data_IF_001013750341
#
_entry.id   IF_001013750341
#
_cell.length_a   1.000
_cell.length_b   1.000
_cell.length_c   1.000
_cell.angle_alpha   90.00
_cell.angle_beta   90.00
_cell.angle_gamma   90.00
#
_symmetry.space_group_name_H-M   'P 1'
#
loop_
_entity.id
_entity.type
_entity.pdbx_description
1 polymer ?
#
# COMPACT_ATOMS: atom_id res chain seq x y z
N UNK A 1 -12.03 -26.38 -1.12
CA UNK A 1 -10.61 -26.14 -1.36
C UNK A 1 -9.40 -26.37 -1.05
N UNK A 2 -8.80 -27.49 -1.36
CA UNK A 2 -7.62 -28.27 -0.31
C UNK A 2 -6.95 -27.07 -0.50
N UNK A 3 -6.47 -27.08 0.92
CA UNK A 3 -5.32 -25.78 1.05
C UNK A 3 -3.77 -26.15 0.28
N UNK A 4 -3.55 -24.95 -0.37
CA UNK A 4 -2.32 -25.72 -1.58
C UNK A 4 -1.13 -24.95 -0.80
N UNK A 5 -0.99 -24.87 0.51
CA UNK A 5 0.31 -24.74 1.29
C UNK A 5 0.09 -23.54 2.32
N UNK A 6 1.33 -23.05 2.95
CA UNK A 6 1.47 -21.69 3.99
C UNK A 6 1.89 -20.63 3.03
N UNK A 7 1.48 -19.63 3.62
CA UNK A 7 2.13 -18.68 3.33
C UNK A 7 2.56 -17.37 4.15
N UNK A 8 3.82 -16.70 3.71
CA UNK A 8 4.32 -15.49 4.87
C UNK A 8 3.73 -14.30 3.77
N UNK A 9 2.85 -13.37 4.73
CA UNK A 9 2.30 -11.81 3.69
C UNK A 9 3.25 -11.17 3.99
N UNK A 10 3.97 -10.54 3.20
CA UNK A 10 4.98 -9.22 3.60
C UNK A 10 4.33 -8.18 3.69
N UNK A 11 4.39 -6.70 4.64
CA UNK A 11 3.57 -5.46 4.54
C UNK A 11 4.38 -4.57 4.90
N UNK A 12 4.43 -3.22 4.00
CA UNK A 12 5.14 -2.21 5.01
C UNK A 12 4.59 -1.62 5.31
N UNK A 13 4.79 -1.51 6.68
CA UNK A 13 3.91 -0.52 7.65
C UNK A 13 4.75 0.91 7.91
N UNK A 14 3.85 2.01 7.82
CA UNK A 14 4.63 3.41 7.47
C UNK A 14 5.25 3.55 6.69
N UNK A 15 4.57 3.70 5.31
CA UNK A 15 4.66 3.31 3.92
C UNK A 15 5.47 5.16 3.25
N UNK A 16 6.56 5.15 2.68
CA UNK A 16 6.73 6.59 2.41
C UNK A 16 6.21 7.20 1.15
N UNK A 17 5.61 6.12 0.19
CA UNK A 17 4.92 6.09 -0.97
C UNK A 17 3.45 6.38 -0.63
N UNK A 18 3.23 7.13 -1.73
CA UNK A 18 1.77 8.19 -1.38
C UNK A 18 1.41 8.00 -2.96
N UNK A 19 0.10 7.43 -2.99
CA UNK A 19 -0.86 7.28 -3.93
C UNK A 19 -2.09 8.87 -4.08
N UNK A 20 -2.52 8.76 -5.02
CA UNK A 20 -3.63 10.03 -5.25
C UNK A 20 -4.80 8.90 -5.86
N UNK A 21 -6.30 9.65 -5.21
CA UNK A 21 -7.45 9.56 -5.70
C UNK A 21 -8.20 11.24 -6.04
N UNK A 22 -8.68 10.55 -7.72
CA UNK A 22 -9.51 11.82 -8.84
C UNK A 22 -10.61 11.54 -8.71
N UNK A 23 -11.10 12.40 -8.95
CA UNK A 23 -12.32 12.34 -9.53
C UNK A 23 -12.19 12.28 -10.99
N UNK A 24 -12.91 11.97 -12.20
CA UNK A 24 -12.82 11.99 -13.11
C UNK A 24 -14.42 12.61 -13.93
N UNK A 25 -15.13 12.88 -13.33
CA UNK A 25 -16.08 13.39 -13.68
C UNK A 25 -16.70 14.19 -13.01
N UNK A 26 -18.10 15.31 -13.05
CA UNK A 26 -18.88 15.64 -11.96
C UNK A 26 -20.33 14.26 -11.30
N UNK A 27 -20.48 13.45 -12.80
CA UNK A 27 -21.49 12.52 -12.29
C UNK A 27 -21.10 11.70 -10.39
N UNK A 28 -21.57 11.91 -9.81
CA UNK A 28 -21.64 10.76 -8.77
C UNK A 28 -21.50 9.80 -8.73
N UNK A 29 -22.01 9.30 -9.69
CA UNK A 29 -22.42 7.83 -9.99
C UNK A 29 -20.81 7.13 -10.26
N UNK A 30 -19.84 7.79 -11.06
CA UNK A 30 -18.73 7.22 -11.94
C UNK A 30 -17.76 6.85 -10.62
N UNK A 31 -16.89 5.94 -11.15
CA UNK A 31 -15.77 5.69 -10.26
C UNK A 31 -14.97 6.18 -10.47
N UNK A 32 -14.21 6.80 -9.29
CA UNK A 32 -12.76 7.85 -9.40
C UNK A 32 -11.82 7.22 -9.92
N UNK A 33 -10.66 7.99 -10.06
CA UNK A 33 -9.52 7.34 -10.60
C UNK A 33 -8.67 6.85 -9.43
N UNK A 34 -8.26 5.69 -9.38
CA UNK A 34 -7.38 5.42 -8.23
C UNK A 34 -5.64 4.98 -8.79
N UNK A 35 -4.48 5.96 -8.30
CA UNK A 35 -3.55 5.11 -8.51
C UNK A 35 -2.87 4.81 -6.80
N UNK A 36 -2.12 4.27 -6.57
CA UNK A 36 -1.86 3.98 -5.29
C UNK A 36 -0.37 3.70 -5.14
N UNK A 37 0.43 4.35 -6.42
CA UNK A 37 1.80 4.49 -6.32
C UNK A 37 2.75 3.38 -5.55
N UNK A 38 2.24 2.30 -5.75
CA UNK A 38 2.50 0.96 -4.63
C UNK A 38 4.65 0.84 -4.88
N UNK A 39 4.91 0.54 -3.91
CA UNK A 39 6.63 0.58 -3.73
C UNK A 39 7.30 1.93 -5.14
N UNK A 40 6.74 3.02 -4.82
CA UNK A 40 7.61 3.85 -5.42
C UNK A 40 8.74 4.40 -5.11
N UNK A 41 8.58 4.79 -3.71
CA UNK A 41 9.20 5.37 -2.76
C UNK A 41 10.74 4.18 -2.52
N UNK A 42 11.83 4.32 -2.95
CA UNK A 42 13.07 3.55 -2.78
C UNK A 42 13.05 2.42 -1.58
N UNK A 43 12.69 3.23 -0.51
CA UNK A 43 12.73 2.97 0.79
C UNK A 43 11.72 1.73 0.79
N UNK A 44 10.62 2.07 0.64
CA UNK A 44 9.57 0.77 0.88
C UNK A 44 9.90 -0.23 -0.28
N UNK A 45 10.57 -0.19 -1.58
CA UNK A 45 11.27 -1.34 -2.13
C UNK A 45 11.75 -1.65 -2.12
N UNK A 46 13.15 -1.40 -1.19
CA UNK A 46 14.06 -2.24 -0.59
C UNK A 46 13.32 -2.96 0.68
N UNK A 47 12.88 -2.10 1.82
CA UNK A 47 12.00 -2.62 2.85
C UNK A 47 11.24 -4.34 2.45
N UNK A 48 10.90 -4.20 1.34
CA UNK A 48 9.87 -4.75 0.94
C UNK A 48 10.98 -6.22 0.57
N UNK A 49 11.87 -5.63 -0.54
CA UNK A 49 12.79 -7.04 -0.92
C UNK A 49 13.16 -7.67 0.12
N UNK A 50 13.93 -6.90 1.32
CA UNK A 50 14.35 -7.75 2.22
C UNK A 50 13.34 -8.52 3.26
N UNK A 51 12.29 -8.31 3.22
CA UNK A 51 11.14 -8.76 4.10
C UNK A 51 10.89 -10.33 3.05
N UNK A 52 10.65 -10.20 1.91
CA UNK A 52 10.50 -11.15 0.91
C UNK A 52 11.74 -12.05 1.37
N UNK A 53 13.01 -11.78 1.40
CA UNK A 53 14.03 -12.27 1.50
C UNK A 53 14.36 -12.85 2.42
N UNK A 54 13.64 -12.14 3.71
CA UNK A 54 14.14 -12.86 4.77
C UNK A 54 12.63 -13.88 5.01
N UNK A 55 11.69 -13.90 4.57
CA UNK A 55 10.16 -14.89 4.16
C UNK A 55 10.82 -16.28 3.96
N UNK A 56 11.91 -16.21 2.89
CA UNK A 56 12.52 -17.31 2.22
C UNK A 56 13.48 -18.21 3.02
N UNK A 57 14.62 -17.65 3.98
CA UNK A 57 15.27 -17.77 5.09
C UNK A 57 14.33 -18.13 6.08
N UNK A 58 13.29 -17.63 6.62
CA UNK A 58 12.49 -18.51 7.19
C UNK A 58 11.85 -19.54 6.91
N UNK A 59 11.02 -19.71 5.55
CA UNK A 59 11.20 -21.39 5.36
C UNK A 59 12.10 -22.19 4.97
N UNK A 60 13.35 -21.87 5.17
CA UNK A 60 14.53 -22.73 4.48
C UNK A 60 15.20 -23.12 6.27
N UNK A 61 14.40 -22.23 7.27
CA UNK A 61 15.28 -23.03 8.26
C UNK A 61 14.68 -24.57 8.66
N UNK A 62 15.35 -25.28 9.19
CA UNK A 62 15.31 -26.63 9.46
C UNK A 62 14.33 -26.52 10.58
N UNK A 63 13.78 -25.86 11.32
CA UNK A 63 12.31 -26.00 11.83
C UNK A 63 11.26 -26.33 11.37
N UNK A 64 11.35 -26.11 9.95
CA UNK A 64 10.21 -26.06 8.84
C UNK A 64 10.57 -27.30 8.15
N UNK A 65 11.07 -28.29 8.03
CA UNK A 65 11.55 -28.96 6.96
C UNK A 65 10.58 -30.13 6.92
N UNK A 66 9.98 -30.77 8.13
CA UNK A 66 8.51 -31.48 8.51
C UNK A 66 7.13 -30.76 7.41
N UNK A 67 7.32 -29.55 7.17
CA UNK A 67 6.22 -28.42 6.82
C UNK A 67 5.95 -28.26 5.20
N UNK A 68 7.04 -28.12 4.85
CA UNK A 68 7.59 -27.35 3.63
C UNK A 68 8.22 -28.63 3.18
N UNK A 69 7.26 -28.69 2.02
CA UNK A 69 8.34 -30.09 1.02
C UNK A 69 9.32 -28.92 -0.48
N UNK A 70 8.33 -27.87 -0.79
CA UNK A 70 9.03 -26.89 -1.97
C UNK A 70 8.76 -25.68 -1.80
N UNK A 71 9.06 -24.19 -2.30
CA UNK A 71 8.58 -23.28 -2.34
C UNK A 71 7.96 -22.80 -3.30
N UNK A 72 6.53 -22.50 -3.66
CA UNK A 72 6.34 -22.28 -4.76
C UNK A 72 6.43 -21.51 -5.72
N UNK A 73 6.55 -19.88 -4.33
CA UNK A 73 7.16 -18.45 -5.24
C UNK A 73 7.47 -17.81 -4.48
N UNK A 74 8.44 -17.17 -4.15
CA UNK A 74 9.20 -16.16 -5.41
C UNK A 74 10.27 -18.04 -5.81
N UNK A 75 10.01 -17.60 -7.00
CA UNK A 75 11.53 -18.56 -8.32
C UNK A 75 12.84 -18.67 -7.58
N UNK A 76 13.71 -19.22 -7.90
CA UNK A 76 14.72 -19.28 -7.73
C UNK A 76 15.85 -18.39 -8.20
N UNK A 77 15.04 -17.77 -10.12
CA UNK A 77 15.46 -16.50 -10.57
C UNK A 77 15.02 -15.37 -10.39
N UNK A 78 13.93 -15.09 -9.70
CA UNK A 78 13.28 -13.98 -9.00
C UNK A 78 13.84 -13.92 -7.88
N UNK A 79 14.73 -14.43 -7.61
CA UNK A 79 15.81 -13.93 -6.00
C UNK A 79 17.21 -13.59 -6.19
N UNK A 80 17.77 -14.22 -7.82
CA UNK A 80 19.09 -14.00 -8.02
C UNK A 80 19.76 -12.61 -7.85
N UNK A 81 18.54 -11.75 -8.04
CA UNK A 81 19.37 -10.07 -8.12
C UNK A 81 18.05 -9.17 -7.80
N UNK A 82 18.43 -7.85 -7.48
CA UNK A 82 17.81 -7.02 -6.56
C UNK A 82 16.73 -6.95 -8.10
N UNK A 83 16.94 -6.90 -9.19
CA UNK A 83 15.93 -6.42 -10.49
C UNK A 83 15.08 -7.34 -10.92
N UNK A 84 15.39 -8.72 -11.09
CA UNK A 84 14.28 -9.99 -10.78
C UNK A 84 13.80 -9.89 -9.44
N UNK A 85 14.10 -9.53 -8.55
CA UNK A 85 13.05 -9.67 -7.36
C UNK A 85 11.91 -8.30 -8.17
N UNK A 86 12.47 -7.53 -7.84
CA UNK A 86 12.09 -5.66 -8.14
C UNK A 86 10.50 -6.43 -9.58
N UNK A 87 10.96 -7.15 -10.48
CA UNK A 87 9.65 -7.17 -11.56
C UNK A 87 8.76 -8.24 -11.11
N UNK A 88 9.44 -9.65 -10.10
CA UNK A 88 8.42 -10.32 -9.38
C UNK A 88 7.47 -9.49 -8.38
N UNK A 89 8.40 -8.79 -7.39
CA UNK A 89 7.52 -7.31 -6.68
C UNK A 89 6.57 -6.69 -7.63
N UNK A 90 6.89 -6.31 -8.73
CA UNK A 90 5.49 -5.51 -9.58
C UNK A 90 4.89 -6.37 -9.92
N UNK A 91 4.75 -7.54 -9.97
CA UNK A 91 3.95 -8.53 -10.53
C UNK A 91 2.46 -8.64 -9.52
N UNK A 92 3.50 -8.78 -8.05
CA UNK A 92 2.91 -9.84 -6.85
C UNK A 92 2.10 -8.66 -6.00
N UNK A 93 2.81 -7.63 -6.20
CA UNK A 93 2.56 -6.53 -5.08
C UNK A 93 0.96 -6.38 -4.75
N UNK A 94 0.03 -6.25 -4.12
CA UNK A 94 -1.55 -5.69 -4.09
C UNK A 94 -1.19 -4.99 -2.47
N UNK A 95 -2.23 -4.50 -2.37
CA UNK A 95 -3.07 -3.66 -1.70
C UNK A 95 -3.27 -4.58 -0.34
N UNK A 96 -3.01 -4.43 0.97
CA UNK A 96 -3.63 -4.54 2.11
C UNK A 96 -4.50 -3.83 2.59
N UNK A 97 -5.56 -3.42 1.60
CA UNK A 97 -7.11 -2.45 1.86
C UNK A 97 -7.18 -1.82 3.05
N UNK A 98 -6.00 -0.98 3.59
CA UNK A 98 -5.64 0.13 4.86
C UNK A 98 -5.56 1.20 4.52
N UNK A 99 -5.82 1.58 3.17
CA UNK A 99 -5.98 3.01 2.45
C UNK A 99 -6.40 4.28 3.51
N UNK A 100 -5.39 4.76 3.79
CA UNK A 100 -5.93 6.44 4.38
C UNK A 100 -5.40 7.24 4.08
N UNK A 101 -5.20 8.51 4.55
CA UNK A 101 -4.69 9.85 4.38
C UNK A 101 -4.92 11.03 3.03
N UNK A 102 -5.96 10.84 2.70
CA UNK A 102 -6.60 11.02 2.01
C UNK A 102 -7.41 12.35 1.96
N UNK A 103 -7.67 12.72 3.39
CA UNK A 103 -8.23 13.90 3.59
C UNK A 103 -7.58 14.04 5.06
N UNK A 104 -6.00 14.26 4.95
CA UNK A 104 -5.21 14.64 5.89
C UNK A 104 -5.83 15.41 7.12
N UNK A 105 -5.85 15.23 8.32
CA UNK A 105 -6.60 16.19 9.58
C UNK A 105 -5.06 17.01 9.91
N UNK A 106 -4.92 17.84 9.56
CA UNK A 106 -3.67 18.77 10.26
C UNK A 106 -4.11 20.54 10.81
N UNK A 107 -3.25 20.95 11.50
CA UNK A 107 -3.42 22.55 12.01
C UNK A 107 -3.62 23.35 10.49
N UNK A 108 -4.41 24.32 10.61
CA UNK A 108 -4.79 25.74 9.20
C UNK A 108 -3.25 26.05 8.60
N UNK A 109 -2.31 26.31 9.91
CA UNK A 109 -1.17 26.89 9.30
C UNK A 109 0.19 25.96 9.21
N UNK A 110 -0.34 24.18 9.20
CA UNK A 110 0.47 23.37 8.63
C UNK A 110 0.41 23.51 6.95
N UNK A 111 1.12 23.06 6.35
CA UNK A 111 1.64 23.27 4.53
C UNK A 111 0.10 22.36 3.88
N UNK A 112 0.09 21.26 4.55
CA UNK A 112 -0.51 20.07 4.07
C UNK A 112 -2.14 19.15 4.86
N UNK A 113 -2.60 20.36 5.53
CA UNK A 113 -4.17 19.32 6.28
C UNK A 113 -5.35 20.19 5.27
N UNK A 114 -5.51 19.12 4.89
CA UNK A 114 -7.42 19.56 3.96
C UNK A 114 -8.48 19.25 4.97
N UNK A 115 -8.34 18.72 6.03
CA UNK A 115 -9.17 18.06 7.38
C UNK A 115 -9.27 19.02 8.55
N UNK A 116 -10.13 19.82 9.32
CA UNK A 116 -9.40 20.43 10.20
C UNK A 116 -10.18 19.51 11.40
N UNK A 117 -9.20 19.11 12.40
CA UNK A 117 -9.76 18.61 14.25
C UNK A 117 -10.80 19.57 14.15
N UNK A 118 -12.31 18.77 14.76
CA UNK A 118 -13.14 19.66 15.48
C UNK A 118 -13.33 18.91 16.57
N UNK A 119 -13.60 20.03 17.66
CA UNK A 119 -13.84 19.78 18.94
C UNK A 119 -14.72 18.69 18.94
N UNK A 120 -15.33 17.89 20.14
CA UNK A 120 -16.16 16.46 19.56
C UNK A 120 -17.61 16.86 19.68
N UNK A 121 -18.27 18.10 19.26
CA UNK A 121 -19.34 18.26 19.64
C UNK A 121 -19.78 19.06 18.38
N UNK A 122 -19.90 19.40 17.03
CA UNK A 122 -20.14 19.89 15.95
C UNK A 122 -20.35 19.07 14.85
N UNK A 123 -21.75 18.70 15.01
CA UNK A 123 -22.71 18.11 13.71
C UNK A 123 -22.24 19.04 13.00
N UNK A 124 -22.06 18.85 11.70
CA UNK A 124 -22.11 19.36 10.41
C UNK A 124 -22.63 20.85 9.95
N UNK A 125 -21.44 21.86 10.14
CA UNK A 125 -21.47 23.14 9.36
C UNK A 125 -21.55 23.09 7.81
N UNK A 126 -22.95 22.99 6.55
CA UNK A 126 -22.79 22.60 5.81
C UNK A 126 -21.60 23.52 4.96
N UNK A 127 -20.64 22.61 4.30
CA UNK A 127 -20.15 23.66 3.27
C UNK A 127 -20.43 23.92 2.11
N UNK A 128 -20.70 25.35 1.86
CA UNK A 128 -21.38 25.89 0.88
C UNK A 128 -19.94 25.93 -0.23
N UNK A 129 -20.78 25.26 -1.26
CA UNK A 129 -20.15 24.97 -2.52
C UNK A 129 -19.30 25.58 -3.47
N UNK A 130 -18.28 26.66 -3.13
CA UNK A 130 -17.75 27.49 -3.50
C UNK A 130 -16.37 28.02 -3.48
N UNK A 131 -15.80 26.32 -2.92
CA UNK A 131 -13.83 26.28 -2.84
C UNK A 131 -13.34 25.55 -3.15
N UNK A 132 -13.59 24.44 -3.50
CA UNK A 132 -12.75 23.25 -3.96
C UNK A 132 -12.69 23.32 -6.13
N UNK A 133 -13.01 24.24 -6.54
CA UNK A 133 -12.85 24.16 -7.88
C UNK A 133 -12.26 25.10 -8.58
N UNK A 134 -11.00 25.03 -7.66
CA UNK A 134 -9.66 25.94 -8.53
C UNK A 134 -8.45 25.31 -8.98
N UNK A 135 -8.67 24.94 -9.81
CA UNK A 135 -7.50 23.91 -10.58
C UNK A 135 -7.96 22.52 -10.75
N UNK A 136 -8.66 22.28 -11.26
CA UNK A 136 -8.88 21.21 -12.73
C UNK A 136 -8.51 22.03 -13.46
#
# INVERSE_FOLDING_TARGET
>A
MEPIGIRITCSVYIADSKGEIKLVSSDPKEHPFLDFHLLEDPEDLRRMRESVRLAVDIFNDPAFADMVSERIEPLDHDLENDEALNKWLQREVTTGQHLTGTCKMGPKNGSNGSCRPKPQNTWVRRYSRRRCLHNA
#
